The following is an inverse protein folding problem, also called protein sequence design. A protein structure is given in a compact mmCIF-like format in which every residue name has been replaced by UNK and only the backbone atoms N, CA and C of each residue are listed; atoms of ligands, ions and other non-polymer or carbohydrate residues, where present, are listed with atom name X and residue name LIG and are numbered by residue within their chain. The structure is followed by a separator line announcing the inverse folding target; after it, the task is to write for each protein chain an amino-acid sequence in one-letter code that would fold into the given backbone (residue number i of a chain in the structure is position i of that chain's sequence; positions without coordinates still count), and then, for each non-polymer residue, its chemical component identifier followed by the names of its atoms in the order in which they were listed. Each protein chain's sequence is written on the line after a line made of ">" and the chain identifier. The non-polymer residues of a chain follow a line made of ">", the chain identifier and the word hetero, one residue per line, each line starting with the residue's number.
data_IF_211028009474
#
_entry.id   IF_211028009474
#
_cell.length_a   1.000
_cell.length_b   1.000
_cell.length_c   1.000
_cell.angle_alpha   90.00
_cell.angle_beta   90.00
_cell.angle_gamma   90.00
#
_symmetry.space_group_name_H-M   'P 1'
#
loop_
_entity.id
_entity.type
_entity.pdbx_description
1 polymer ?
#
# COMPACT_ATOMS: atom_id res chain seq x y z
N UNK A 1 -24.58 -2.06 21.71
CA UNK A 1 -23.39 -2.00 20.19
C UNK A 1 -22.54 -1.06 20.31
N UNK A 2 -21.02 -2.30 20.75
CA UNK A 2 -20.13 -1.13 20.96
C UNK A 2 -19.41 -0.62 19.53
N UNK A 3 -19.69 0.78 19.53
CA UNK A 3 -18.80 1.11 18.36
C UNK A 3 -17.12 0.63 18.76
N UNK A 4 -16.87 -0.22 18.01
CA UNK A 4 -15.49 -0.78 17.65
C UNK A 4 -15.21 -0.07 17.44
N UNK A 5 -13.69 0.85 17.90
CA UNK A 5 -12.58 1.95 17.91
C UNK A 5 -12.58 1.39 16.66
N UNK A 6 -12.22 1.55 15.34
CA UNK A 6 -12.39 1.21 14.06
C UNK A 6 -10.41 1.12 14.49
N UNK A 7 -9.16 0.62 14.63
CA UNK A 7 -7.89 0.75 15.02
C UNK A 7 -7.72 1.52 13.17
N UNK A 8 -6.97 2.66 13.55
CA UNK A 8 -5.97 3.04 12.65
C UNK A 8 -6.19 2.55 11.16
N UNK A 9 -5.40 1.42 11.19
CA UNK A 9 -5.23 0.79 10.29
C UNK A 9 -6.67 -0.11 9.53
N UNK A 10 -7.73 -0.59 10.39
CA UNK A 10 -8.76 -0.80 9.70
C UNK A 10 -9.65 0.43 9.09
N UNK A 11 -8.99 1.36 9.27
CA UNK A 11 -9.98 2.72 9.01
C UNK A 11 -9.81 2.51 7.00
N UNK A 12 -8.19 2.41 7.05
CA UNK A 12 -7.78 2.63 5.64
C UNK A 12 -8.31 1.55 4.86
N UNK A 13 -8.53 0.29 4.89
CA UNK A 13 -9.20 -0.99 4.71
C UNK A 13 -10.73 -0.42 4.25
N UNK A 14 -10.99 -0.29 5.20
CA UNK A 14 -12.85 0.20 5.38
C UNK A 14 -12.86 1.17 4.18
N UNK A 15 -12.38 2.24 4.06
CA UNK A 15 -12.69 3.38 3.07
C UNK A 15 -12.16 2.49 1.76
N UNK A 16 -11.28 1.88 1.81
CA UNK A 16 -11.04 1.18 0.34
C UNK A 16 -12.14 0.47 -0.72
N UNK A 17 -12.65 -0.41 0.50
CA UNK A 17 -13.69 -1.81 0.48
C UNK A 17 -15.06 -0.57 -0.39
N UNK A 18 -15.40 0.37 0.57
CA UNK A 18 -16.20 1.11 0.25
C UNK A 18 -16.11 1.97 -0.93
N UNK A 19 -15.04 2.22 -1.07
CA UNK A 19 -14.48 3.19 -2.92
C UNK A 19 -15.14 2.02 -3.79
N UNK A 20 -14.03 0.76 -3.62
CA UNK A 20 -13.93 -0.21 -4.63
C UNK A 20 -15.62 -0.77 -5.27
N UNK A 21 -16.28 -0.91 -4.37
CA UNK A 21 -17.81 -1.61 -3.47
C UNK A 21 -18.55 -0.55 -4.53
N UNK A 22 -18.46 1.06 -4.30
CA UNK A 22 -19.16 2.04 -4.63
C UNK A 22 -18.91 1.96 -6.50
N UNK A 23 -17.93 1.45 -6.64
CA UNK A 23 -17.75 1.56 -8.19
C UNK A 23 -17.95 0.30 -8.72
N UNK A 24 -18.64 -0.71 -8.44
CA UNK A 24 -19.10 -1.87 -8.97
C UNK A 24 -18.60 -2.76 -8.63
N UNK A 25 -17.08 -3.30 -7.95
CA UNK A 25 -16.10 -4.20 -7.66
C UNK A 25 -16.80 -5.17 -6.81
N UNK A 26 -16.70 -6.34 -6.90
CA UNK A 26 -17.10 -7.42 -5.58
C UNK A 26 -15.19 -7.26 -4.79
N UNK A 27 -15.49 -6.81 -3.84
CA UNK A 27 -14.63 -7.22 -2.76
C UNK A 27 -14.18 -8.22 -1.57
N UNK A 28 -13.18 -8.84 -1.59
CA UNK A 28 -13.02 -9.89 -0.27
C UNK A 28 -12.25 -9.47 0.31
N UNK A 29 -11.80 -8.76 2.06
CA UNK A 29 -10.81 -8.93 2.68
C UNK A 29 -10.42 -10.17 2.74
N UNK A 30 -9.24 -10.14 2.67
CA UNK A 30 -8.18 -11.55 3.21
C UNK A 30 -7.32 -11.13 3.63
N UNK A 31 -7.09 -9.59 4.39
CA UNK A 31 -6.20 -9.36 5.42
C UNK A 31 -5.61 -10.57 6.47
N UNK A 32 -6.71 -11.12 6.61
CA UNK A 32 -6.59 -11.90 7.79
C UNK A 32 -6.35 -13.43 7.95
N UNK A 33 -6.11 -13.78 5.87
CA UNK A 33 -6.38 -15.41 5.82
C UNK A 33 -4.75 -15.07 5.63
N UNK A 34 -4.04 -16.28 6.52
CA UNK A 34 -2.72 -16.53 6.73
C UNK A 34 -1.80 -16.78 5.16
N UNK A 35 -2.60 -17.24 3.72
CA UNK A 35 -1.81 -17.45 2.27
C UNK A 35 -2.04 -16.24 2.25
N UNK A 36 -2.85 -14.84 2.56
CA UNK A 36 -2.95 -13.80 1.34
C UNK A 36 -1.59 -13.03 2.34
N UNK A 37 -1.81 -13.13 3.75
CA UNK A 37 -0.85 -12.51 4.84
C UNK A 37 0.31 -12.67 4.53
N UNK A 38 0.92 -13.63 4.28
CA UNK A 38 1.99 -14.09 3.86
C UNK A 38 2.97 -13.16 2.68
N UNK A 39 2.07 -12.74 1.70
CA UNK A 39 1.81 -12.22 0.58
C UNK A 39 1.91 -11.06 0.53
N UNK A 40 1.72 -10.25 1.82
CA UNK A 40 1.20 -9.09 1.61
C UNK A 40 0.05 -8.24 1.23
N UNK A 41 -0.78 -8.91 0.95
CA UNK A 41 -2.30 -8.90 0.07
C UNK A 41 -3.32 -8.65 1.41
N UNK A 42 -3.90 -7.21 1.48
CA UNK A 42 -5.25 -7.40 2.09
C UNK A 42 -6.58 -7.19 1.51
N UNK A 43 -6.70 -7.32 0.47
CA UNK A 43 -7.76 -7.20 -0.72
C UNK A 43 -7.99 -8.05 -1.82
N UNK A 44 -8.84 -8.59 -2.18
CA UNK A 44 -8.70 -8.98 -3.29
C UNK A 44 -10.22 -8.51 -3.96
N UNK A 45 -9.73 -7.62 -5.05
CA UNK A 45 -11.08 -6.61 -5.90
C UNK A 45 -11.22 -7.18 -7.25
N UNK A 46 -12.82 -7.86 -7.96
CA UNK A 46 -12.86 -8.75 -8.77
C UNK A 46 -14.26 -7.58 -9.74
N UNK A 47 -13.79 -7.37 -10.99
CA UNK A 47 -14.38 -6.64 -11.91
C UNK A 47 -15.88 -8.05 -12.15
N UNK A 48 -16.79 -7.98 -11.97
CA UNK A 48 -17.52 -9.03 -11.94
C UNK A 48 -18.03 -9.19 -13.85
N UNK A 49 -17.70 -8.30 -14.19
CA UNK A 49 -18.17 -8.16 -16.00
C UNK A 49 -17.17 -8.52 -16.94
N UNK A 50 -16.03 -8.87 -15.89
CA UNK A 50 -14.70 -9.22 -17.17
C UNK A 50 -14.50 -10.42 -16.03
N UNK A 51 -14.81 -10.55 -15.16
CA UNK A 51 -14.28 -11.86 -13.69
C UNK A 51 -12.91 -11.80 -13.41
N UNK A 52 -12.09 -10.46 -14.13
CA UNK A 52 -10.79 -10.22 -13.86
C UNK A 52 -10.72 -9.52 -12.38
N UNK A 53 -9.70 -10.04 -11.44
CA UNK A 53 -9.04 -9.77 -9.95
C UNK A 53 -8.23 -9.20 -10.09
N UNK A 54 -7.75 -8.41 -8.86
CA UNK A 54 -6.71 -7.82 -8.38
C UNK A 54 -6.30 -7.66 -7.17
N UNK A 55 -5.19 -7.94 -6.50
CA UNK A 55 -4.82 -8.39 -5.20
C UNK A 55 -4.39 -6.71 -5.00
N UNK A 56 -4.44 -5.95 -3.92
CA UNK A 56 -4.64 -4.76 -3.38
C UNK A 56 -3.92 -4.95 -2.18
N UNK A 57 -2.49 -4.23 -2.09
CA UNK A 57 -2.02 -4.19 -0.39
C UNK A 57 -2.43 -2.39 0.18
N UNK A 58 -2.75 -2.13 1.46
CA UNK A 58 -2.86 -0.69 1.80
C UNK A 58 -1.66 -0.47 2.84
N UNK A 59 -1.05 0.60 2.45
CA UNK A 59 -0.41 1.38 3.27
C UNK A 59 -0.69 2.85 3.66
N UNK A 60 -0.89 2.69 5.21
CA UNK A 60 -1.19 4.49 5.44
C UNK A 60 0.08 4.93 6.10
N UNK A 61 -0.03 6.69 5.87
CA UNK A 61 1.27 7.21 6.40
C UNK A 61 0.44 8.56 6.29
N UNK A 62 1.00 8.58 7.64
CA UNK A 62 0.65 10.24 8.69
C UNK A 62 1.27 11.50 8.23
N UNK A 63 2.34 11.34 7.14
CA UNK A 63 3.59 12.32 6.69
C UNK A 63 3.56 12.66 5.07
N UNK A 64 2.88 11.85 4.15
CA UNK A 64 2.99 11.98 2.96
C UNK A 64 2.70 13.68 2.78
N UNK A 65 1.43 14.54 2.89
CA UNK A 65 1.10 15.19 2.95
C UNK A 65 1.69 16.77 3.43
N UNK A 66 2.46 16.06 4.23
CA UNK A 66 3.37 17.01 5.18
C UNK A 66 4.78 17.11 4.48
N UNK A 67 5.74 15.92 4.01
CA UNK A 67 6.72 15.75 3.41
C UNK A 67 6.69 15.72 1.88
N UNK A 68 5.71 15.54 1.79
CA UNK A 68 5.72 14.84 -0.22
C UNK A 68 6.61 13.86 -0.47
N UNK A 69 6.85 13.14 0.44
CA UNK A 69 7.50 11.88 -0.16
C UNK A 69 6.86 10.61 0.34
N UNK A 70 6.87 9.37 -0.13
CA UNK A 70 6.87 8.31 -0.37
C UNK A 70 7.87 7.75 0.82
N UNK A 71 7.92 6.95 1.81
CA UNK A 71 8.72 5.85 2.26
C UNK A 71 8.30 4.32 1.88
N UNK A 72 9.49 3.89 0.79
CA UNK A 72 9.15 2.40 0.17
C UNK A 72 10.15 1.87 1.16
N UNK A 73 9.83 0.76 1.90
CA UNK A 73 10.32 -0.25 2.58
C UNK A 73 11.01 -1.72 1.96
N UNK A 74 12.84 -1.38 2.13
CA UNK A 74 13.00 -2.37 1.38
C UNK A 74 14.01 -3.24 2.49
N UNK A 75 14.09 -2.93 3.97
CA UNK A 75 14.12 -3.73 4.83
C UNK A 75 13.44 -3.63 5.77
N UNK A 76 13.38 -5.03 6.58
CA UNK A 76 12.76 -5.02 7.73
C UNK A 76 13.29 -6.08 8.75
N UNK A 77 14.14 -5.32 10.07
CA UNK A 77 14.35 -6.46 10.73
C UNK A 77 13.90 -8.01 11.78
N UNK A 78 12.58 -7.82 11.21
CA UNK A 78 11.32 -8.05 11.76
C UNK A 78 10.70 -9.13 11.30
N UNK A 79 11.13 -8.94 9.85
CA UNK A 79 10.71 -10.10 8.70
C UNK A 79 11.11 -10.89 8.43
N UNK A 80 10.98 -12.16 7.52
CA UNK A 80 11.41 -13.36 7.20
C UNK A 80 12.65 -12.36 6.17
N UNK A 81 13.69 -12.86 6.27
CA UNK A 81 15.14 -12.52 5.98
C UNK A 81 15.39 -11.35 5.55
N UNK A 82 15.19 -10.53 6.31
CA UNK A 82 14.91 -9.28 6.47
C UNK A 82 14.52 -8.32 5.30
N UNK A 83 13.99 -8.56 4.96
CA UNK A 83 13.05 -7.76 3.87
C UNK A 83 12.12 -7.22 4.07
N UNK A 84 11.94 -6.00 3.67
CA UNK A 84 11.21 -5.24 3.44
C UNK A 84 9.85 -5.12 2.66
N UNK A 85 8.57 -4.82 2.61
CA UNK A 85 7.75 -5.15 1.64
C UNK A 85 7.66 -5.01 0.18
N UNK A 86 8.77 -4.06 -0.40
CA UNK A 86 8.97 -3.81 -1.67
C UNK A 86 9.30 -5.35 -2.33
N UNK A 87 10.41 -6.34 -1.60
CA UNK A 87 10.61 -7.17 -2.42
C UNK A 87 9.74 -8.46 -2.29
N UNK A 88 8.87 -8.85 -0.76
CA UNK A 88 7.73 -9.84 -0.62
C UNK A 88 6.29 -9.68 -1.22
N UNK A 89 6.05 -8.75 -0.86
CA UNK A 89 4.42 -8.35 -1.78
C UNK A 89 4.12 -8.37 -2.71
N UNK A 90 3.28 -9.12 -3.29
CA UNK A 90 2.18 -10.22 -4.22
C UNK A 90 1.65 -9.43 -4.35
N UNK A 91 1.00 -8.35 -4.27
CA UNK A 91 -0.15 -7.50 -4.49
C UNK A 91 0.06 -6.46 -5.81
N UNK A 92 -0.89 -6.96 -6.89
CA UNK A 92 -0.73 -6.11 -8.22
C UNK A 92 -1.16 -4.38 -8.16
N UNK A 93 -1.39 -4.10 -7.07
CA UNK A 93 -1.64 -2.39 -7.02
C UNK A 93 -1.27 -2.35 -5.12
N UNK A 94 -0.66 -1.18 -5.09
CA UNK A 94 -0.55 -0.36 -3.50
C UNK A 94 -1.30 0.76 -3.87
N UNK A 95 -2.21 0.57 -2.24
CA UNK A 95 -2.85 2.19 -2.34
C UNK A 95 -2.34 2.40 -1.09
N UNK A 96 -1.72 3.56 -1.25
CA UNK A 96 -0.76 4.69 -0.34
C UNK A 96 -1.54 5.36 0.36
N UNK A 97 -2.15 5.38 1.53
CA UNK A 97 -3.12 6.33 1.99
C UNK A 97 -2.45 7.50 2.73
N UNK A 98 -2.26 8.83 2.57
CA UNK A 98 -2.52 9.66 3.82
C UNK A 98 -3.61 9.01 5.00
N UNK A 99 -3.23 8.84 6.13
CA UNK A 99 -4.12 8.71 7.04
C UNK A 99 -4.49 10.41 7.51
N UNK A 100 -4.49 11.21 7.04
CA UNK A 100 -4.83 12.45 8.07
C UNK A 100 -6.03 12.70 7.20
N UNK A 101 -5.48 13.24 5.59
CA UNK A 101 -6.31 13.69 4.57
C UNK A 101 -7.42 12.96 3.88
N UNK A 102 -7.34 11.09 4.11
CA UNK A 102 -7.32 10.26 3.19
C UNK A 102 -6.99 10.09 1.45
N UNK A 103 -5.91 11.52 1.05
CA UNK A 103 -5.27 10.99 -0.16
C UNK A 103 -4.77 10.10 -0.36
N UNK A 104 -5.19 9.59 -1.60
CA UNK A 104 -4.75 7.80 -1.63
C UNK A 104 -3.77 8.01 -2.99
N UNK A 105 -2.88 7.29 -3.25
CA UNK A 105 -1.97 7.53 -4.32
C UNK A 105 -1.98 5.73 -5.04
N UNK A 106 -2.16 5.45 -6.03
CA UNK A 106 -2.83 4.14 -6.38
C UNK A 106 -1.06 3.90 -7.33
N UNK A 107 -0.64 3.31 -6.98
CA UNK A 107 0.58 2.37 -8.01
C UNK A 107 0.55 1.08 -8.16
N UNK A 108 1.03 0.58 -9.54
CA UNK A 108 1.07 -0.39 -9.86
C UNK A 108 2.74 -0.71 -9.37
N UNK A 109 2.43 -2.33 -8.62
CA UNK A 109 3.80 -2.88 -7.59
C UNK A 109 4.86 -3.08 -8.67
N UNK A 110 4.31 -3.41 -10.09
CA UNK A 110 5.27 -3.78 -11.56
C UNK A 110 6.49 -2.62 -11.59
N UNK A 111 5.53 -1.27 -11.64
CA UNK A 111 5.74 -0.06 -11.67
C UNK A 111 6.56 0.29 -11.34
N UNK A 112 6.20 0.47 -9.45
CA UNK A 112 7.36 0.28 -8.10
C UNK A 112 8.71 -0.33 -8.42
N UNK A 113 8.67 -1.26 -8.80
CA UNK A 113 10.12 -2.06 -9.09
C UNK A 113 10.74 -1.70 -10.13
N UNK A 114 10.01 -1.18 -11.13
CA UNK A 114 10.97 -0.69 -11.77
C UNK A 114 11.62 0.16 -11.98
N UNK A 115 10.76 1.30 -11.55
CA UNK A 115 11.24 2.53 -11.09
C UNK A 115 12.41 2.89 -9.70
N UNK A 116 12.05 1.72 -9.15
CA UNK A 116 13.27 1.55 -7.40
C UNK A 116 14.49 0.82 -8.25
N UNK A 117 14.75 -0.28 -9.37
CA UNK A 117 15.91 -0.65 -10.02
C UNK A 117 16.33 0.14 -10.71
N UNK A 118 15.56 0.99 -11.21
CA UNK A 118 16.48 2.47 -12.37
C UNK A 118 17.22 3.25 -11.75
N UNK A 119 16.45 3.87 -10.14
CA UNK A 119 16.49 5.21 -9.76
C UNK A 119 16.91 5.01 -8.22
N UNK A 120 17.18 3.61 -7.50
CA UNK A 120 17.58 3.59 -6.43
C UNK A 120 18.72 4.26 -5.91
N UNK A 121 20.27 4.14 -6.80
CA UNK A 121 21.33 5.41 -6.81
C UNK A 121 21.31 6.26 -6.31
N UNK A 122 20.20 7.11 -6.57
CA UNK A 122 19.87 8.58 -6.28
C UNK A 122 18.51 8.78 -5.74
N UNK A 123 18.34 7.84 -4.90
CA UNK A 123 17.10 8.15 -4.33
C UNK A 123 17.78 8.22 -2.41
N UNK A 124 17.42 9.13 -1.53
CA UNK A 124 17.58 9.19 0.08
C UNK A 124 17.35 7.61 0.58
N UNK A 125 17.91 7.33 1.44
CA UNK A 125 17.55 6.04 2.17
C UNK A 125 17.23 6.70 3.66
N UNK A 126 16.36 5.98 4.29
CA UNK A 126 15.81 6.23 6.07
C UNK A 126 15.60 5.53 6.74
N UNK A 127 16.12 5.13 7.98
CA UNK A 127 15.96 4.31 9.08
C UNK A 127 14.43 4.78 9.93
N UNK A 128 13.75 3.95 10.10
CA UNK A 128 12.72 4.40 11.31
C UNK A 128 13.52 4.05 12.45
N UNK A 129 12.90 4.05 13.38
CA UNK A 129 12.59 4.10 14.83
C UNK A 129 12.78 2.77 15.22
N UNK A 130 12.15 1.73 14.84
CA UNK A 130 11.68 0.65 14.86
C UNK A 130 12.86 -0.81 13.59
N UNK A 131 13.82 -0.01 12.90
CA UNK A 131 14.92 -0.50 12.53
C UNK A 131 14.54 -0.89 10.90
N UNK A 132 13.32 -0.77 10.63
CA UNK A 132 12.68 -0.07 8.95
C UNK A 132 13.82 0.77 8.37
N UNK A 133 13.82 -0.14 7.12
CA UNK A 133 14.74 0.57 6.37
C UNK A 133 14.09 1.20 5.02
N UNK A 134 14.30 2.23 4.26
CA UNK A 134 13.29 2.49 3.29
C UNK A 134 13.73 3.88 2.41
N UNK A 135 13.16 3.50 1.06
CA UNK A 135 13.59 5.13 0.61
C UNK A 135 13.23 5.32 0.29
N UNK A 136 13.65 7.00 0.05
CA UNK A 136 12.37 8.51 0.04
C UNK A 136 12.10 8.64 -1.18
N UNK A 137 10.98 8.82 -1.87
CA UNK A 137 10.27 8.63 -2.85
C UNK A 137 9.79 9.94 -2.86
N UNK A 138 9.69 10.92 -3.59
CA UNK A 138 9.00 12.44 -3.86
C UNK A 138 8.22 12.21 -4.76
N UNK A 139 7.00 12.42 -4.51
CA UNK A 139 5.87 12.29 -5.10
C UNK A 139 5.74 12.46 -6.30
N UNK A 140 6.25 14.10 -6.90
CA UNK A 140 6.89 14.03 -8.22
C UNK A 140 7.00 12.88 -8.99
N UNK A 141 8.14 12.27 -8.36
CA UNK A 141 9.25 10.92 -8.96
C UNK A 141 8.22 9.83 -8.69
N UNK A 142 7.27 9.45 -8.21
CA UNK A 142 6.88 8.35 -8.11
C UNK A 142 5.73 7.81 -8.98
N UNK A 143 6.09 6.90 -10.19
CA UNK A 143 4.95 6.54 -10.64
C UNK A 143 3.91 6.11 -10.22
N UNK A 144 2.59 6.87 -10.04
CA UNK A 144 1.47 7.32 -9.79
C UNK A 144 0.91 6.86 -11.04
N UNK A 145 -0.32 5.39 -10.83
CA UNK A 145 -1.15 5.35 -11.65
C UNK A 145 -2.78 6.37 -11.70
N UNK A 146 -3.02 6.42 -10.23
CA UNK A 146 -4.11 7.28 -10.22
C UNK A 146 -4.15 8.07 -8.97
N UNK A 147 -5.12 8.75 -9.04
CA UNK A 147 -5.09 9.79 -7.14
C UNK A 147 -6.68 9.49 -7.16
N UNK A 148 -7.06 9.69 -5.88
CA UNK A 148 -8.17 9.32 -5.55
C UNK A 148 -8.38 10.09 -3.87
N UNK A 149 -9.65 10.51 -3.82
CA UNK A 149 -9.76 10.84 -2.57
C UNK A 149 -10.99 10.09 -1.94
N UNK A 150 -10.82 9.40 -0.58
CA UNK A 150 -11.37 8.44 -0.18
C UNK A 150 -12.45 9.35 0.86
#
# INVERSE_FOLDING_TARGET
>A
MTHELIEPVNAGEYEVKKFLRGRGFQVEDVSDNPVYWAKDIDLIATNPSTGRSAAIEIKLDSRIDDTGNFFIEFENPRSKNSKGWLHFCEADFLYYIDSNSLSTYIIKFDELRHFITTHKRDLAIKSTFDGSIGYIVPLAAMPVFTTIQL
#
